data_IF_174352416828
#
_entry.id   IF_174352416828
#
_cell.length_a   1.000
_cell.length_b   1.000
_cell.length_c   1.000
_cell.angle_alpha   90.00
_cell.angle_beta   90.00
_cell.angle_gamma   90.00
#
_symmetry.space_group_name_H-M   'P 1'
#
loop_
_entity.id
_entity.type
_entity.pdbx_description
1 polymer ?
#
# COMPACT_ATOMS: atom_id res chain seq x y z
N UNK A 1 9.95 -8.63 -14.65
CA UNK A 1 10.63 -9.09 -13.41
C UNK A 1 10.67 -10.62 -13.16
N UNK A 2 11.10 -11.25 -12.94
CA UNK A 2 11.28 -12.73 -12.82
C UNK A 2 9.98 -13.23 -12.10
N UNK A 3 9.58 -12.43 -11.74
CA UNK A 3 8.36 -13.39 -10.95
C UNK A 3 9.05 -13.79 -9.19
N UNK A 4 9.71 -12.76 -8.62
CA UNK A 4 10.51 -13.03 -7.51
C UNK A 4 10.11 -12.54 -6.67
N UNK A 5 8.53 -12.22 -6.48
CA UNK A 5 7.54 -11.46 -5.28
C UNK A 5 8.15 -11.80 -3.78
N UNK A 6 8.80 -12.54 -3.25
CA UNK A 6 9.31 -12.48 -2.23
C UNK A 6 9.95 -11.62 -1.70
N UNK A 7 11.27 -11.67 -2.59
CA UNK A 7 12.03 -10.74 -2.37
C UNK A 7 11.79 -9.20 -2.84
N UNK A 8 10.89 -9.44 -3.68
CA UNK A 8 10.71 -7.59 -3.78
C UNK A 8 9.93 -7.42 -2.88
N UNK A 9 8.89 -8.27 -2.19
CA UNK A 9 8.04 -8.02 -0.48
C UNK A 9 9.26 -7.52 -0.01
N UNK A 10 10.36 -7.96 0.20
CA UNK A 10 11.08 -7.95 1.42
C UNK A 10 11.92 -6.45 1.22
N UNK A 11 12.30 -6.13 0.41
CA UNK A 11 12.83 -5.01 -0.37
C UNK A 11 11.88 -3.86 -0.23
N UNK A 12 10.36 -3.83 -0.78
CA UNK A 12 9.92 -3.06 -0.97
C UNK A 12 9.03 -2.55 0.31
N UNK A 13 9.41 -3.22 1.38
CA UNK A 13 9.25 -3.14 2.75
C UNK A 13 10.40 -1.67 3.47
N UNK A 14 11.35 -2.10 2.76
CA UNK A 14 12.65 -1.19 3.43
C UNK A 14 11.98 0.41 2.61
N UNK A 15 11.60 0.38 1.23
CA UNK A 15 11.10 1.35 0.51
C UNK A 15 10.13 2.13 0.63
N UNK A 16 8.82 1.30 0.92
CA UNK A 16 7.88 2.14 1.22
C UNK A 16 7.30 2.94 2.28
N UNK A 17 8.79 2.72 3.75
CA UNK A 17 8.74 3.60 4.54
C UNK A 17 9.33 4.68 4.36
N UNK A 18 9.70 5.02 3.56
CA UNK A 18 10.15 6.59 2.79
C UNK A 18 9.22 7.22 2.03
N UNK A 19 8.23 8.11 2.69
CA UNK A 19 6.80 8.70 2.29
C UNK A 19 7.58 9.46 0.37
N UNK A 20 8.41 9.54 0.29
CA UNK A 20 9.22 10.16 -1.05
C UNK A 20 8.88 9.35 -2.23
N UNK A 21 9.24 7.90 -1.52
CA UNK A 21 9.37 6.95 -2.63
C UNK A 21 8.06 6.05 -2.62
N UNK A 22 6.92 6.41 -2.08
CA UNK A 22 6.26 6.02 -1.88
C UNK A 22 5.20 5.59 -3.22
N UNK A 23 5.19 7.27 -4.14
CA UNK A 23 4.05 7.15 -5.19
C UNK A 23 4.99 6.30 -6.80
N UNK A 24 6.38 6.53 -6.69
CA UNK A 24 6.73 5.89 -7.43
C UNK A 24 7.33 3.77 -7.32
N UNK A 25 6.92 3.96 -5.82
CA UNK A 25 6.61 2.33 -5.71
C UNK A 25 5.24 2.33 -6.52
N UNK A 26 4.20 2.31 -5.80
CA UNK A 26 3.10 2.11 -6.31
C UNK A 26 2.68 2.69 -7.87
N UNK A 27 3.37 3.15 -8.40
CA UNK A 27 3.24 3.37 -10.00
C UNK A 27 3.64 1.87 -10.69
N UNK A 28 5.29 1.76 -9.93
CA UNK A 28 5.72 0.67 -10.48
C UNK A 28 5.23 -1.03 -10.93
N UNK A 29 4.27 -1.05 -9.43
CA UNK A 29 3.21 -1.83 -9.42
C UNK A 29 2.02 -2.23 -10.46
N UNK A 30 1.59 -1.08 -10.22
CA UNK A 30 0.60 -0.82 -11.19
C UNK A 30 0.73 -1.15 -12.56
N UNK A 31 2.04 -0.20 -12.98
CA UNK A 31 2.29 -0.36 -14.42
C UNK A 31 2.52 -1.72 -14.95
N UNK A 32 2.58 -2.55 -14.29
CA UNK A 32 3.17 -3.84 -14.05
C UNK A 32 1.87 -5.02 -13.98
N UNK A 33 0.54 -4.47 -13.26
CA UNK A 33 -0.55 -5.21 -13.22
C UNK A 33 -0.46 -6.05 -12.26
N UNK A 34 1.04 -5.75 -11.23
CA UNK A 34 1.00 -6.56 -9.41
C UNK A 34 0.30 -5.80 -8.87
N UNK A 35 -1.25 -5.33 -8.72
CA UNK A 35 -2.31 -5.16 -7.57
C UNK A 35 -2.17 -6.05 -6.25
N UNK A 36 -2.46 -7.27 -6.85
CA UNK A 36 -2.18 -7.96 -5.50
C UNK A 36 -0.71 -7.92 -4.66
N UNK A 37 0.40 -8.34 -5.55
CA UNK A 37 1.33 -7.96 -4.48
C UNK A 37 1.77 -6.41 -3.88
N UNK A 38 0.82 -5.49 -4.78
CA UNK A 38 1.32 -4.06 -4.30
C UNK A 38 0.20 -4.00 -2.74
N UNK A 39 -0.98 -4.00 -2.88
CA UNK A 39 -1.87 -4.27 -2.05
C UNK A 39 -1.23 -5.46 -0.59
N UNK A 40 -0.28 -6.89 -0.60
CA UNK A 40 -0.07 -7.39 0.41
C UNK A 40 1.21 -6.58 0.47
N UNK A 41 1.79 -5.61 -0.15
CA UNK A 41 2.99 -4.96 0.52
C UNK A 41 2.78 -4.41 1.35
N UNK A 42 1.73 -3.50 0.89
CA UNK A 42 1.18 -2.03 1.77
C UNK A 42 0.27 -2.54 3.29
N UNK A 43 -0.22 -3.77 3.07
CA UNK A 43 -0.94 -4.49 4.58
C UNK A 43 -0.22 -4.73 5.26
N UNK A 44 1.18 -4.90 4.56
CA UNK A 44 2.26 -5.68 5.85
C UNK A 44 3.46 -4.29 6.12
N UNK A 45 3.06 -3.23 5.57
CA UNK A 45 3.73 -2.46 6.11
C UNK A 45 3.30 -1.57 6.55
N UNK A 46 2.05 -1.44 6.68
CA UNK A 46 0.80 -0.87 7.81
C UNK A 46 1.61 -1.44 9.27
N UNK A 47 1.76 -2.55 9.51
CA UNK A 47 2.17 -2.97 10.69
C UNK A 47 3.87 -2.45 11.25
N UNK A 48 4.37 -1.80 10.23
CA UNK A 48 6.02 -1.31 10.40
C UNK A 48 5.78 0.23 11.69
N UNK A 49 6.71 -0.11 13.01
CA UNK A 49 6.69 1.29 13.55
C UNK A 49 6.94 2.56 12.89
N UNK A 50 7.35 2.83 11.26
CA UNK A 50 7.82 3.70 10.46
C UNK A 50 6.20 4.55 9.39
N UNK A 51 5.12 3.22 9.35
CA UNK A 51 3.86 3.80 9.14
C UNK A 51 3.46 5.00 9.23
N UNK A 52 3.47 5.55 7.46
CA UNK A 52 2.64 7.45 7.50
C UNK A 52 1.78 7.09 6.70
N UNK A 53 0.35 8.35 7.03
CA UNK A 53 -0.50 8.75 6.12
C UNK A 53 -0.80 8.19 4.70
N UNK A 54 0.44 8.75 3.86
CA UNK A 54 0.38 8.15 2.81
C UNK A 54 0.17 6.76 2.35
N UNK A 55 0.44 6.20 3.60
CA UNK A 55 0.17 4.30 2.49
C UNK A 55 -1.12 4.01 3.30
N UNK A 56 -1.65 4.13 4.49
CA UNK A 56 -2.94 4.13 4.60
C UNK A 56 -4.02 4.71 3.61
N UNK A 57 -3.66 5.98 2.94
CA UNK A 57 -4.70 6.39 1.96
C UNK A 57 -4.40 5.54 1.09
N UNK A 58 -3.11 5.27 0.26
CA UNK A 58 -3.15 4.53 -0.98
C UNK A 58 -3.34 2.96 -0.83
N UNK A 59 -3.08 1.98 0.17
CA UNK A 59 -3.79 1.80 0.29
C UNK A 59 -5.44 1.29 0.51
N UNK A 60 -6.14 2.14 1.13
CA UNK A 60 -7.21 2.52 0.43
C UNK A 60 -8.06 3.15 -0.65
N UNK A 61 -7.12 3.60 -1.36
CA UNK A 61 -7.45 3.93 -2.86
C UNK A 61 -7.37 2.45 -3.95
N UNK A 62 -6.17 1.77 -3.36
CA UNK A 62 -6.65 0.55 -4.15
C UNK A 62 -7.40 -0.60 -3.36
N UNK A 63 -7.74 -0.69 -2.38
CA UNK A 63 -9.02 -1.50 -2.13
C UNK A 63 -10.40 -0.85 -2.44
N UNK A 64 -10.83 0.38 -2.54
CA UNK A 64 -11.38 0.36 -3.23
C UNK A 64 -11.95 0.18 -4.66
N UNK A 65 -10.82 -0.09 -5.21
CA UNK A 65 -10.63 -0.49 -6.75
C UNK A 65 -10.68 -1.89 -6.97
N UNK A 66 -9.56 -2.70 -6.08
CA UNK A 66 -9.65 -3.67 -6.32
C UNK A 66 -10.24 -4.52 -5.02
N UNK A 67 -10.12 -4.42 -3.96
CA UNK A 67 -10.86 -5.45 -2.92
C UNK A 67 -11.73 -4.66 -1.91
N UNK A 68 -13.25 -4.21 -2.54
CA UNK A 68 -14.18 -2.96 -2.16
C UNK A 68 -14.75 -3.68 -0.57
N UNK A 69 -14.69 -4.89 -0.09
CA UNK A 69 -15.31 -5.94 0.67
C UNK A 69 -14.04 -5.31 1.92
N UNK A 70 -13.18 -4.76 1.64
CA UNK A 70 -11.81 -4.68 2.84
C UNK A 70 -12.09 -2.93 3.48
N UNK A 71 -11.84 -2.71 2.22
CA UNK A 71 -12.46 -1.02 2.38
C UNK A 71 -13.21 -0.46 3.89
N UNK A 72 -14.45 -0.93 3.62
CA UNK A 72 -15.14 -0.89 5.06
C UNK A 72 -14.09 -0.90 6.56
N UNK A 73 -13.78 -2.16 6.47
CA UNK A 73 -12.97 -2.46 7.70
C UNK A 73 -11.71 -1.35 7.69
N UNK A 74 -10.68 -1.20 6.65
CA UNK A 74 -10.05 -0.67 6.77
C UNK A 74 -9.86 0.85 7.00
N UNK A 75 -11.10 1.58 6.98
CA UNK A 75 -12.13 3.10 6.68
C UNK A 75 -12.35 2.91 8.45
N UNK A 76 -12.93 2.06 9.19
CA UNK A 76 -13.50 1.94 10.28
C UNK A 76 -12.24 2.08 10.87
N UNK A 77 -10.80 1.30 11.21
CA UNK A 77 -10.10 1.09 11.59
C UNK A 77 -8.78 2.23 11.81
N UNK A 78 -8.73 2.89 10.42
CA UNK A 78 -7.82 3.97 9.96
C UNK A 78 -8.06 5.28 9.93
N UNK A 79 -9.46 5.51 9.63
CA UNK A 79 -10.18 6.86 9.31
C UNK A 79 -9.04 8.32 9.77
N UNK A 80 -8.72 8.23 10.75
CA UNK A 80 -7.78 9.22 11.40
C UNK A 80 -6.51 9.02 10.81
N UNK A 81 -6.30 8.27 10.79
CA UNK A 81 -4.76 8.52 9.66
C UNK A 81 -4.71 8.31 7.45
N UNK A 82 -6.02 8.20 7.33
CA UNK A 82 -6.56 8.64 6.08
C UNK A 82 -6.51 10.22 5.79
N UNK A 83 -6.39 10.46 4.45
CA UNK A 83 -6.37 11.58 3.89
C UNK A 83 -7.51 12.19 3.31
N UNK A 84 -8.50 12.44 3.91
CA UNK A 84 -9.89 12.90 3.20
C UNK A 84 -10.09 14.53 3.09
N UNK A 85 -10.17 14.75 1.75
CA UNK A 85 -10.62 16.01 1.28
C UNK A 85 -11.55 16.64 1.89
N UNK A 86 -11.28 18.01 2.51
CA UNK A 86 -12.55 18.50 3.09
C UNK A 86 -13.81 18.87 2.10
#
# INVERSE_FOLDING_TARGET
DSGEFRLAQMCGLHIVVHADELEDLINYYQDRGHFEELINLLEAALGLERAHMGMFTELAILYSKYKPQRMREHLELFWSRVNIPK
#
